data_IF_773663006498
#
_entry.id   IF_773663006498
#
_cell.length_a   1.000
_cell.length_b   1.000
_cell.length_c   1.000
_cell.angle_alpha   90.00
_cell.angle_beta   90.00
_cell.angle_gamma   90.00
#
_symmetry.space_group_name_H-M   'P 1'
#
loop_
_entity.id
_entity.type
_entity.pdbx_description
1 polymer ?
#
# COMPACT_ATOMS: atom_id res chain seq x y z
N UNK A 1 0.43 -28.48 -10.52
CA UNK A 1 -0.28 -27.69 -11.41
C UNK A 1 0.43 -25.73 -9.88
N UNK A 2 1.56 -25.51 -10.04
CA UNK A 2 1.92 -24.31 -9.24
C UNK A 2 1.02 -23.00 -9.19
N UNK A 3 0.74 -22.36 -7.87
CA UNK A 3 0.40 -21.64 -7.81
C UNK A 3 1.28 -19.88 -8.21
N UNK A 4 0.84 -19.06 -8.98
CA UNK A 4 0.95 -17.82 -8.24
C UNK A 4 0.62 -17.00 -7.17
N UNK A 5 1.36 -16.45 -6.59
CA UNK A 5 0.64 -15.79 -5.74
C UNK A 5 1.10 -13.91 -5.69
N UNK A 6 0.16 -13.49 -5.61
CA UNK A 6 0.40 -11.83 -6.15
C UNK A 6 0.18 -11.41 -5.01
N UNK A 7 1.18 -9.91 -4.78
CA UNK A 7 1.14 -9.09 -3.69
C UNK A 7 1.55 -8.14 -4.26
N UNK A 8 1.11 -7.19 -3.25
CA UNK A 8 1.48 -5.78 -4.04
C UNK A 8 2.45 -5.08 -2.95
N UNK A 9 3.74 -4.84 -3.75
CA UNK A 9 4.81 -4.16 -3.31
C UNK A 9 4.64 -2.61 -3.19
N UNK A 10 4.77 -1.99 -2.03
CA UNK A 10 4.61 -0.95 -1.59
C UNK A 10 5.91 0.02 -1.30
N UNK A 11 6.20 0.57 -1.73
CA UNK A 11 7.70 1.64 -1.35
C UNK A 11 7.19 2.98 -1.07
N UNK A 12 7.33 3.94 0.07
CA UNK A 12 6.87 4.87 0.56
C UNK A 12 7.66 5.54 1.73
N UNK A 13 8.32 6.56 1.75
CA UNK A 13 9.24 7.48 2.37
C UNK A 13 10.43 6.58 2.70
N UNK A 14 11.06 5.94 1.57
CA UNK A 14 12.10 4.92 2.20
C UNK A 14 11.94 3.65 2.56
N UNK A 15 10.92 3.40 2.84
CA UNK A 15 10.36 1.68 3.26
C UNK A 15 9.35 1.16 2.92
N UNK A 16 9.69 0.14 2.62
CA UNK A 16 9.16 -1.17 1.58
C UNK A 16 7.99 -1.95 2.55
N UNK A 17 6.70 -1.88 2.02
CA UNK A 17 6.32 -3.01 2.66
C UNK A 17 5.17 -4.00 1.76
N UNK A 18 4.86 -4.82 1.66
CA UNK A 18 3.97 -5.96 1.10
C UNK A 18 2.78 -6.30 1.25
N UNK A 19 1.71 -6.42 0.20
CA UNK A 19 0.06 -6.77 1.42
C UNK A 19 -0.50 -7.95 -0.16
N UNK A 20 -0.66 -8.87 0.79
CA UNK A 20 -1.09 -10.19 -0.13
C UNK A 20 -2.23 -10.27 -0.44
N UNK A 21 -3.47 -9.47 0.50
CA UNK A 21 -4.59 -9.52 0.65
C UNK A 21 -5.46 -8.20 0.37
N UNK A 22 -6.21 -8.44 0.02
CA UNK A 22 -7.24 -7.33 0.11
C UNK A 22 -8.43 -7.16 1.21
N UNK A 23 -8.09 -6.12 1.54
CA UNK A 23 -9.16 -5.84 2.82
C UNK A 23 -10.33 -5.99 2.23
N UNK A 24 -10.53 -5.10 1.68
CA UNK A 24 -11.60 -4.74 0.58
C UNK A 24 -12.01 -5.10 -0.65
N UNK A 25 -13.62 -5.00 -0.63
CA UNK A 25 -13.32 -5.35 -2.28
C UNK A 25 -12.27 -5.33 -3.51
N UNK A 26 -12.11 -3.94 -3.17
CA UNK A 26 -11.03 -3.09 -4.39
C UNK A 26 -9.80 -2.00 -3.82
N UNK A 27 -10.11 -2.55 -2.14
CA UNK A 27 -8.87 -1.57 -1.69
C UNK A 27 -7.52 -2.11 -1.03
N UNK A 28 -6.32 -2.38 -1.18
CA UNK A 28 -5.21 -2.66 -0.18
C UNK A 28 -4.98 -1.73 1.08
N UNK A 29 -4.98 -2.46 2.29
CA UNK A 29 -4.54 -1.40 3.55
C UNK A 29 -2.96 -2.00 3.72
N UNK A 30 -1.98 -1.04 3.87
CA UNK A 30 -1.19 -1.22 3.71
C UNK A 30 0.10 -0.13 5.19
N UNK A 31 0.04 -0.92 6.42
CA UNK A 31 0.46 0.07 7.33
C UNK A 31 2.05 0.09 7.35
N UNK A 32 2.11 1.60 7.78
CA UNK A 32 3.47 1.85 7.60
C UNK A 32 3.66 2.35 9.53
N UNK A 33 3.76 1.50 10.35
CA UNK A 33 3.82 1.49 11.72
C UNK A 33 4.87 2.70 12.20
N UNK A 34 5.65 2.61 11.52
CA UNK A 34 7.18 3.86 12.29
C UNK A 34 6.61 5.48 11.52
N UNK A 35 5.60 5.17 10.72
CA UNK A 35 4.87 6.83 10.39
C UNK A 35 3.70 6.98 10.59
N UNK A 36 3.14 6.20 11.50
CA UNK A 36 1.62 6.25 11.84
C UNK A 36 0.81 6.34 10.77
N UNK A 37 0.83 5.42 9.97
CA UNK A 37 0.29 5.90 8.38
C UNK A 37 -0.18 4.33 7.98
N UNK A 38 -2.01 4.32 7.31
CA UNK A 38 -2.29 3.40 6.45
C UNK A 38 -2.33 4.12 5.49
N UNK A 39 -2.14 3.30 4.33
CA UNK A 39 -2.16 3.69 3.32
C UNK A 39 -3.25 2.78 2.37
N UNK A 40 -3.67 3.26 2.17
CA UNK A 40 -4.92 2.49 1.18
C UNK A 40 -5.05 2.92 -0.27
N UNK A 41 -4.80 1.87 -1.22
CA UNK A 41 -4.53 1.64 -2.34
C UNK A 41 -5.47 0.92 -3.05
N UNK A 42 -6.02 1.94 -4.09
CA UNK A 42 -6.85 0.94 -5.03
C UNK A 42 -6.18 0.23 -5.89
N UNK A 43 -6.82 -0.92 -6.27
CA UNK A 43 -6.25 -2.52 -7.00
C UNK A 43 -6.04 -1.95 -8.48
N UNK A 44 -7.54 -1.25 -8.75
CA UNK A 44 -6.75 -1.34 -10.54
C UNK A 44 -5.78 0.15 -10.49
N UNK A 45 -6.17 0.82 -10.17
CA UNK A 45 -5.42 2.78 -10.29
C UNK A 45 -4.56 2.64 -9.21
N UNK A 46 -4.19 2.48 -9.02
CA UNK A 46 -2.85 1.71 -7.53
C UNK A 46 -3.34 3.55 -6.96
N UNK A 47 -4.30 4.49 -6.59
CA UNK A 47 -4.15 5.46 -6.22
C UNK A 47 -4.15 5.23 -4.66
N UNK A 48 -3.75 6.62 -4.04
CA UNK A 48 -3.32 6.58 -2.53
C UNK A 48 -4.34 7.56 -2.16
N UNK A 49 -4.63 6.76 -0.75
CA UNK A 49 -4.83 7.56 0.17
C UNK A 49 -4.08 7.23 1.15
N UNK A 50 -3.36 8.22 2.25
CA UNK A 50 -3.21 7.76 3.39
C UNK A 50 -4.48 8.60 4.29
N UNK A 51 -4.07 7.61 5.68
CA UNK A 51 -4.38 7.90 6.92
C UNK A 51 -3.95 7.85 7.80
N UNK A 52 -3.88 8.95 9.29
CA UNK A 52 -3.97 8.15 10.15
C UNK A 52 -4.14 6.98 10.90
N UNK A 53 -3.28 6.01 11.42
CA UNK A 53 -3.72 4.65 11.77
C UNK A 53 -4.43 5.33 13.32
N UNK A 54 -5.42 3.99 12.54
CA UNK A 54 -6.78 4.03 14.34
C UNK A 54 -7.59 4.87 13.99
N UNK A 55 -7.60 6.08 13.17
CA UNK A 55 -8.68 7.33 13.18
C UNK A 55 -8.65 7.35 11.64
N UNK A 56 -8.81 6.88 10.80
CA UNK A 56 -9.09 7.13 9.59
C UNK A 56 -9.41 8.51 9.30
N UNK A 57 -8.69 9.73 9.33
CA UNK A 57 -8.47 10.92 9.29
C UNK A 57 -7.49 10.66 8.19
N UNK A 58 -8.00 11.45 7.35
CA UNK A 58 -6.99 11.89 5.88
C UNK A 58 -5.46 12.57 6.13
N UNK A 59 -4.79 12.25 5.38
CA UNK A 59 -3.73 12.87 6.04
C UNK A 59 -3.30 13.41 4.54
N UNK A 60 -2.64 14.92 4.82
CA UNK A 60 -1.30 15.45 3.25
C UNK A 60 -0.13 15.26 3.31
N UNK A 61 -0.08 14.71 2.38
CA UNK A 61 1.23 14.11 1.77
C UNK A 61 1.71 15.40 1.61
N UNK A 62 3.07 15.52 1.36
CA UNK A 62 3.79 15.98 1.31
C UNK A 62 4.36 15.78 -0.38
N UNK A 63 4.78 17.00 -0.94
CA UNK A 63 5.50 16.57 -2.96
C UNK A 63 6.48 15.38 -2.62
N UNK A 64 7.26 15.27 -1.33
CA UNK A 64 8.45 14.48 -1.46
C UNK A 64 8.38 13.40 -1.15
N UNK A 65 6.91 13.03 -0.20
CA UNK A 65 6.38 11.95 0.05
C UNK A 65 5.60 11.55 -0.90
N UNK A 66 4.61 12.08 -1.84
CA UNK A 66 4.42 11.43 -3.31
C UNK A 66 4.93 10.88 -4.16
N UNK A 67 5.96 11.91 -4.23
CA UNK A 67 6.90 11.37 -4.86
C UNK A 67 8.08 9.98 -5.19
N UNK A 68 8.16 9.90 -3.91
CA UNK A 68 8.62 8.42 -3.17
C UNK A 68 7.69 7.28 -2.89
N UNK A 69 6.36 7.74 -3.50
CA UNK A 69 5.44 6.23 -3.29
C UNK A 69 5.50 5.68 -4.76
N UNK A 70 5.80 4.94 -4.62
CA UNK A 70 5.57 3.33 -5.83
C UNK A 70 4.75 1.89 -5.23
N UNK A 71 3.72 1.73 -6.11
CA UNK A 71 3.01 0.70 -6.07
C UNK A 71 2.86 -0.61 -6.78
N UNK A 72 3.38 -1.80 -7.18
CA UNK A 72 3.33 -2.78 -7.81
C UNK A 72 3.20 -3.99 -7.64
N UNK A 73 2.43 -4.88 -8.53
CA UNK A 73 2.20 -6.12 -8.28
C UNK A 73 3.44 -7.09 -8.90
N UNK A 74 3.94 -7.89 -7.53
CA UNK A 74 4.87 -9.06 -8.11
C UNK A 74 3.88 -10.31 -7.58
N UNK A 75 4.91 -11.36 -8.18
CA UNK A 75 4.16 -12.28 -8.49
C UNK A 75 5.25 -13.75 -7.96
N UNK A 76 4.75 -14.55 -6.70
CA UNK A 76 5.91 -15.58 -6.23
C UNK A 76 4.92 -16.71 -6.78
N UNK A 77 5.42 -17.61 -7.29
CA UNK A 77 5.32 -19.50 -7.26
C UNK A 77 5.52 -20.11 -6.16
N UNK A 78 4.69 -20.85 -6.03
CA UNK A 78 4.22 -21.26 -4.37
C UNK A 78 3.73 -23.00 -4.61
#
# INVERSE_FOLDING_TARGET
MRNRQKYLKVTFDGRTRYSTREPNFYTYEVYFDTLGLVLYIHKDALMLLAVKDKKLNPVKLSKKQLASFKAEYVYEIV
#
